data_IF_294467618599
#
_entry.id   IF_294467618599
#
_cell.length_a   1.000
_cell.length_b   1.000
_cell.length_c   1.000
_cell.angle_alpha   90.00
_cell.angle_beta   90.00
_cell.angle_gamma   90.00
#
_symmetry.space_group_name_H-M   'P 1'
#
loop_
_entity.id
_entity.type
_entity.pdbx_description
1 polymer ?
#
# COMPACT_ATOMS: atom_id res chain seq x y z
N UNK A 1 1.62 -10.68 -7.54
CA UNK A 1 0.45 -10.42 -7.47
C UNK A 1 -0.27 -10.60 -6.48
N UNK A 2 -0.95 -10.73 -5.07
CA UNK A 2 -1.43 -11.30 -4.41
C UNK A 2 -2.81 -10.71 -4.81
N UNK A 3 -3.02 -9.92 -5.39
CA UNK A 3 -4.05 -9.25 -5.85
C UNK A 3 -5.72 -10.35 -6.14
N UNK A 4 -5.48 -11.46 -6.51
CA UNK A 4 -6.55 -12.36 -6.94
C UNK A 4 -6.50 -13.17 -5.77
N UNK A 5 -6.16 -13.30 -4.07
CA UNK A 5 -6.51 -14.15 -2.77
C UNK A 5 -7.84 -13.23 -2.60
N UNK A 6 -8.35 -13.87 -2.83
CA UNK A 6 -9.54 -13.81 -2.44
C UNK A 6 -10.27 -13.85 -0.60
N UNK A 7 -9.56 -15.14 -0.43
CA UNK A 7 -9.60 -15.93 0.78
C UNK A 7 -8.97 -14.19 2.23
N UNK A 8 -9.88 -14.23 2.84
CA UNK A 8 -9.15 -13.15 3.96
C UNK A 8 -8.45 -13.83 5.36
N UNK A 9 -8.35 -15.13 5.52
CA UNK A 9 -7.40 -15.43 5.84
C UNK A 9 -6.04 -15.79 5.64
N UNK A 10 -5.85 -15.74 4.62
CA UNK A 10 -4.28 -15.57 3.88
C UNK A 10 -3.79 -14.44 3.80
N UNK A 11 -4.73 -13.28 4.17
CA UNK A 11 -4.43 -11.78 4.09
C UNK A 11 -3.31 -11.16 5.23
N UNK A 12 -1.57 -11.11 4.68
CA UNK A 12 -0.89 -10.77 5.28
C UNK A 12 -1.54 -9.46 6.34
N UNK A 13 -1.63 -9.68 7.47
CA UNK A 13 -1.64 -8.01 8.38
C UNK A 13 -0.42 -7.18 8.16
N UNK A 14 -1.29 -5.82 7.92
CA UNK A 14 -0.53 -4.99 7.64
C UNK A 14 0.43 -4.41 8.98
N UNK A 15 1.33 -4.18 9.50
CA UNK A 15 1.99 -3.71 10.48
C UNK A 15 2.11 -2.53 10.41
N UNK A 16 1.68 -1.85 10.91
CA UNK A 16 1.97 -0.29 11.55
C UNK A 16 3.13 0.09 11.54
N UNK A 17 3.85 -0.79 12.51
CA UNK A 17 5.64 -0.46 13.23
C UNK A 17 6.28 -0.74 11.64
N UNK A 18 6.22 -1.74 11.52
CA UNK A 18 7.37 -2.12 9.95
C UNK A 18 7.23 -0.73 8.89
N UNK A 19 5.52 -0.33 8.53
CA UNK A 19 5.55 1.04 8.12
C UNK A 19 6.30 1.73 8.08
N UNK A 20 6.53 2.48 9.83
CA UNK A 20 6.81 3.25 10.37
C UNK A 20 8.44 3.07 9.83
N UNK A 21 9.12 2.29 9.93
CA UNK A 21 10.16 1.84 9.75
C UNK A 21 10.70 1.73 8.75
N UNK A 22 9.67 1.50 7.63
CA UNK A 22 10.10 1.89 6.07
C UNK A 22 10.06 3.35 5.67
N UNK A 23 9.07 4.09 5.97
CA UNK A 23 8.92 5.13 6.17
C UNK A 23 10.26 6.09 6.47
N UNK A 24 10.71 5.66 7.85
CA UNK A 24 12.32 6.42 7.83
C UNK A 24 13.24 6.46 7.44
N UNK A 25 13.33 4.83 7.05
CA UNK A 25 14.47 4.27 6.23
C UNK A 25 14.21 5.21 4.96
N UNK A 26 13.46 5.30 4.30
CA UNK A 26 12.94 6.26 2.71
C UNK A 26 13.42 7.68 3.38
N UNK A 27 13.03 8.01 4.10
CA UNK A 27 13.23 9.52 5.04
C UNK A 27 14.78 9.82 5.32
N UNK A 28 15.56 8.84 5.63
CA UNK A 28 16.61 8.69 6.02
C UNK A 28 17.44 8.74 4.62
N UNK A 29 16.68 7.97 3.66
CA UNK A 29 17.70 7.59 2.30
C UNK A 29 18.67 8.97 1.77
N UNK A 30 19.73 9.09 1.84
CA UNK A 30 20.84 10.13 1.15
C UNK A 30 20.77 10.64 -0.02
N UNK A 31 20.43 9.46 -0.94
CA UNK A 31 19.82 9.30 -2.34
C UNK A 31 18.32 9.63 -3.14
N UNK A 32 18.51 10.58 -4.12
CA UNK A 32 17.02 10.06 -4.97
C UNK A 32 16.76 9.14 -5.07
N UNK A 33 18.29 8.03 -5.66
CA UNK A 33 17.83 6.90 -5.91
C UNK A 33 17.15 6.21 -5.06
N UNK A 34 17.69 6.17 -4.03
CA UNK A 34 17.54 5.00 -2.81
C UNK A 34 15.88 5.12 -2.65
N UNK A 35 15.71 6.55 -2.21
CA UNK A 35 14.45 6.70 -2.50
C UNK A 35 13.44 6.16 -3.29
N UNK A 36 13.40 6.60 -4.59
CA UNK A 36 12.84 5.55 -5.78
C UNK A 36 12.88 4.14 -5.20
N UNK A 37 14.04 3.35 -5.11
CA UNK A 37 14.16 1.83 -4.41
C UNK A 37 13.53 1.61 -3.72
N UNK A 38 13.51 2.28 -2.42
CA UNK A 38 12.62 2.05 -1.43
C UNK A 38 10.81 1.96 -1.29
N UNK A 39 10.55 2.87 -2.57
CA UNK A 39 9.41 3.60 -2.89
C UNK A 39 8.60 2.28 -3.71
N UNK A 40 9.83 1.61 -4.74
CA UNK A 40 9.50 0.72 -5.63
C UNK A 40 9.47 -0.34 -5.05
N UNK A 41 9.97 -1.00 -3.99
CA UNK A 41 10.17 -2.46 -3.20
C UNK A 41 9.11 -2.72 -2.33
N UNK A 42 9.03 -1.23 -1.74
CA UNK A 42 7.49 -1.46 -0.42
C UNK A 42 6.52 -0.57 -0.60
N UNK A 43 5.88 -0.08 -1.97
CA UNK A 43 5.25 1.23 -1.89
C UNK A 43 4.92 2.34 -1.00
N UNK A 44 5.91 2.81 -0.05
CA UNK A 44 5.77 3.94 0.93
C UNK A 44 7.03 4.76 0.50
N UNK A 45 6.37 5.89 1.49
CA UNK A 45 6.97 6.92 1.32
C UNK A 45 7.07 7.80 2.53
N UNK A 46 7.95 8.73 2.66
CA UNK A 46 7.55 9.53 4.30
C UNK A 46 6.76 10.32 4.25
N UNK A 47 5.56 10.49 4.83
CA UNK A 47 5.06 11.73 5.21
C UNK A 47 4.98 12.24 6.65
N UNK A 48 4.19 13.91 6.91
CA UNK A 48 5.01 14.30 8.21
C UNK A 48 3.59 13.13 9.04
N UNK A 49 2.62 12.89 8.24
CA UNK A 49 1.37 12.56 9.09
C UNK A 49 1.86 11.22 10.20
N UNK A 50 2.99 10.60 9.45
CA UNK A 50 3.85 9.53 10.37
C UNK A 50 4.15 9.86 11.74
N UNK A 51 4.30 11.13 11.67
CA UNK A 51 4.50 11.38 13.41
C UNK A 51 3.98 11.94 14.52
N UNK A 52 2.37 11.60 14.03
CA UNK A 52 1.64 11.72 15.02
C UNK A 52 1.61 10.50 15.20
N UNK A 53 1.28 10.56 16.99
CA UNK A 53 1.17 9.37 17.46
C UNK A 53 0.09 8.73 17.47
N UNK A 54 -1.52 9.67 17.50
CA UNK A 54 -2.49 8.97 17.24
C UNK A 54 -3.05 8.37 15.74
N UNK A 55 -2.06 8.30 14.37
CA UNK A 55 -1.90 8.60 13.20
C UNK A 55 -1.81 7.03 12.91
N UNK A 56 -2.61 6.10 12.67
CA UNK A 56 -2.33 4.88 12.11
C UNK A 56 -2.74 4.94 10.64
N UNK A 57 -1.91 4.55 10.02
CA UNK A 57 -1.60 4.27 8.69
C UNK A 57 -2.76 3.14 8.24
N UNK A 58 -2.67 1.62 9.16
CA UNK A 58 -2.89 0.91 8.26
C UNK A 58 -4.52 0.65 8.87
N UNK A 59 -4.67 1.43 9.68
CA UNK A 59 -6.11 1.98 10.09
C UNK A 59 -6.97 3.02 9.19
N UNK A 60 -5.98 4.57 9.07
CA UNK A 60 -6.95 5.83 8.79
C UNK A 60 -6.55 5.73 7.16
N UNK A 61 -5.99 4.39 6.60
CA UNK A 61 -6.01 4.91 5.15
C UNK A 61 -7.17 4.21 3.97
N UNK A 62 -7.69 5.28 3.58
CA UNK A 62 -9.58 4.91 3.24
C UNK A 62 -8.83 4.92 1.68
N UNK A 63 -9.01 3.71 1.57
CA UNK A 63 -9.07 3.15 0.35
C UNK A 63 -10.72 3.75 -0.45
N UNK A 64 -10.30 4.64 -1.49
CA UNK A 64 -11.45 4.94 -2.19
C UNK A 64 -11.57 4.49 -3.51
N UNK A 65 -12.85 3.93 -3.78
CA UNK A 65 -13.30 3.44 -4.79
C UNK A 65 -13.06 4.22 -6.37
N UNK A 66 -13.12 5.84 -5.81
CA UNK A 66 -12.39 6.30 -7.11
C UNK A 66 -10.80 6.02 -7.57
N UNK A 67 -10.30 5.85 -7.01
CA UNK A 67 -8.28 5.46 -6.73
C UNK A 67 -8.45 3.94 -7.10
N UNK A 68 -9.24 3.00 -6.78
CA UNK A 68 -9.83 1.70 -7.15
C UNK A 68 -10.03 1.39 -8.41
N UNK A 69 -10.60 2.08 -9.46
CA UNK A 69 -11.00 2.20 -10.41
C UNK A 69 -10.28 2.64 -11.28
N UNK A 70 -9.38 3.66 -10.59
CA UNK A 70 -8.65 4.33 -11.81
C UNK A 70 -7.23 3.01 -11.75
N UNK A 71 -6.67 2.74 -11.16
CA UNK A 71 -5.75 1.25 -10.83
C UNK A 71 -6.47 0.44 -11.69
N UNK A 72 -7.18 0.36 -12.71
CA UNK A 72 -7.99 -0.73 -13.09
C UNK A 72 -8.51 -2.20 -12.40
N UNK A 73 -8.12 -2.32 -11.20
CA UNK A 73 -8.36 -3.43 -10.13
C UNK A 73 -9.75 -4.33 -10.11
N UNK A 74 -11.14 -3.16 -10.16
CA UNK A 74 -12.15 -3.32 -10.34
C UNK A 74 -12.21 -4.30 -12.13
N UNK A 75 -11.76 -3.96 -13.03
CA UNK A 75 -11.92 -3.98 -14.23
C UNK A 75 -11.43 -5.51 -14.17
N UNK A 76 -10.11 -6.14 -13.33
CA UNK A 76 -9.59 -6.96 -13.51
C UNK A 76 -10.26 -7.76 -13.17
N UNK A 77 -10.73 -7.53 -11.76
CA UNK A 77 -11.58 -8.85 -11.13
C UNK A 77 -13.11 -8.92 -11.88
N UNK A 78 -13.37 -7.88 -12.40
CA UNK A 78 -14.54 -9.01 -12.79
C UNK A 78 -14.51 -9.64 -14.48
N UNK A 79 -13.57 -8.81 -15.90
CA UNK A 79 -12.90 -9.49 -16.35
C UNK A 79 -12.50 -10.54 -16.38
N UNK A 80 -11.38 -11.04 -15.46
CA UNK A 80 -10.05 -11.90 -15.43
C UNK A 80 -10.84 -12.97 -15.21
N UNK A 81 -10.83 -12.40 -13.32
CA UNK A 81 -11.18 -13.25 -12.22
C UNK A 81 -12.03 -14.18 -12.72
N UNK A 82 -13.43 -13.31 -12.16
CA UNK A 82 -14.97 -13.66 -11.96
C UNK A 82 -15.54 -14.11 -13.51
N UNK A 83 -14.92 -13.70 -14.55
CA UNK A 83 -14.78 -13.90 -16.44
C UNK A 83 -16.48 -13.62 -16.63
N UNK A 84 -16.99 -12.50 -15.64
CA UNK A 84 -18.27 -11.47 -16.00
C UNK A 84 -18.34 -10.55 -17.29
N UNK A 85 -18.82 -10.83 -18.11
CA UNK A 85 -18.73 -10.35 -19.37
C UNK A 85 -19.91 -9.07 -19.65
#
# INVERSE_FOLDING_TARGET
DDIDILDIKEWIMCDTQHMRRIAELWKSARSANDRTAIFEGFGLHWTPLLKLQYWDPVKFIVIDMMHGLDINLLKHHIRNLFRLN
#
